data_IF_148765072062
#
_entry.id   IF_148765072062
#
_cell.length_a   1.000
_cell.length_b   1.000
_cell.length_c   1.000
_cell.angle_alpha   90.00
_cell.angle_beta   90.00
_cell.angle_gamma   90.00
#
_symmetry.space_group_name_H-M   'P 1'
#
loop_
_entity.id
_entity.type
_entity.pdbx_description
1 polymer ?
#
# COMPACT_ATOMS: atom_id res chain seq x y z
N UNK A 1 2.44 -11.34 -5.03
CA UNK A 1 2.87 -10.05 -4.68
C UNK A 1 2.95 -9.19 -3.35
N UNK A 2 3.98 -8.86 -2.82
CA UNK A 2 3.82 -8.47 -1.81
C UNK A 2 3.91 -6.85 -1.17
N UNK A 3 3.84 -5.93 -0.21
CA UNK A 3 3.58 -4.78 -0.27
C UNK A 3 3.87 -4.37 0.77
N UNK A 4 4.83 -3.45 1.41
CA UNK A 4 5.29 -2.59 2.26
C UNK A 4 5.36 -1.66 2.49
N UNK A 5 5.24 -1.23 3.49
CA UNK A 5 5.57 0.30 3.62
C UNK A 5 6.63 0.57 5.07
N UNK A 6 7.61 1.58 3.86
CA UNK A 6 8.77 2.12 4.47
C UNK A 6 8.99 3.69 4.31
N UNK A 7 10.00 4.17 5.43
CA UNK A 7 9.53 5.54 6.20
C UNK A 7 10.84 5.71 5.31
N UNK A 8 10.89 7.05 4.47
CA UNK A 8 11.65 7.56 3.68
C UNK A 8 12.08 9.16 3.92
N UNK A 9 13.23 9.44 5.29
CA UNK A 9 12.80 11.03 6.01
C UNK A 9 11.74 10.77 7.11
N UNK A 10 10.96 11.60 6.31
CA UNK A 10 9.47 12.16 7.12
C UNK A 10 8.38 11.51 6.97
N UNK A 11 8.57 11.05 5.55
CA UNK A 11 8.06 10.43 4.31
C UNK A 11 7.68 9.19 4.53
N UNK A 12 6.35 8.40 4.38
CA UNK A 12 6.02 7.04 3.89
C UNK A 12 5.80 6.57 2.59
N UNK A 13 6.34 5.90 2.05
CA UNK A 13 6.30 5.22 1.09
C UNK A 13 5.94 3.80 1.00
N UNK A 14 4.97 3.42 -0.38
CA UNK A 14 4.57 2.41 -0.53
C UNK A 14 5.58 1.35 -1.53
N UNK A 15 5.97 0.58 -0.96
CA UNK A 15 6.89 -0.55 -1.85
C UNK A 15 6.16 -1.69 -2.62
N UNK A 16 6.63 -2.40 -3.63
CA UNK A 16 5.98 -3.32 -4.33
C UNK A 16 7.49 -4.57 -4.25
N UNK A 17 7.38 -5.75 -3.76
CA UNK A 17 8.49 -6.72 -3.51
C UNK A 17 8.05 -6.77 -5.65
N UNK A 18 9.41 -6.45 -6.26
CA UNK A 18 9.42 -7.51 -7.49
C UNK A 18 10.87 -7.76 -7.83
N UNK A 19 11.20 -9.18 -7.16
CA UNK A 19 11.94 -10.08 -7.82
C UNK A 19 13.52 -9.23 -7.18
N UNK A 20 14.27 -8.89 -7.87
CA UNK A 20 15.54 -8.80 -7.39
C UNK A 20 15.39 -7.32 -7.01
N UNK A 21 14.77 -6.58 -7.57
CA UNK A 21 14.46 -5.01 -6.65
C UNK A 21 13.33 -4.90 -6.20
N UNK A 22 13.13 -4.19 -4.55
CA UNK A 22 11.88 -3.90 -4.58
C UNK A 22 11.59 -2.41 -5.45
N UNK A 23 10.32 -2.41 -5.38
CA UNK A 23 10.06 -1.00 -6.42
C UNK A 23 9.32 0.04 -5.26
N UNK A 24 9.54 1.29 -5.55
CA UNK A 24 9.38 2.32 -4.97
C UNK A 24 8.01 2.52 -5.81
N UNK A 25 6.47 2.68 -5.39
CA UNK A 25 5.26 2.68 -5.98
C UNK A 25 4.74 4.67 -5.75
N UNK A 26 5.89 5.09 -4.77
CA UNK A 26 5.57 6.77 -4.17
C UNK A 26 5.22 6.92 -2.77
N UNK A 27 5.73 8.29 -2.51
CA UNK A 27 5.25 8.91 -1.31
C UNK A 27 3.76 8.62 -1.13
N UNK A 28 3.45 8.42 0.07
CA UNK A 28 1.73 7.73 0.44
C UNK A 28 1.68 9.18 1.22
N UNK A 29 0.33 9.87 0.66
CA UNK A 29 -0.54 11.06 1.64
C UNK A 29 -1.82 11.13 2.18
N UNK A 30 -2.37 11.38 3.05
CA UNK A 30 -3.61 11.00 3.77
C UNK A 30 -4.46 12.42 3.05
N UNK A 31 -5.22 11.80 2.08
CA UNK A 31 -6.65 12.36 1.28
C UNK A 31 -7.57 12.22 2.47
N UNK A 32 -8.13 13.87 2.27
CA UNK A 32 -9.28 14.32 3.03
C UNK A 32 -10.54 13.39 3.38
N UNK A 33 -10.78 12.12 2.60
CA UNK A 33 -11.43 11.09 3.26
C UNK A 33 -10.66 10.33 3.77
N UNK A 34 -9.71 10.09 4.49
CA UNK A 34 -9.15 9.44 5.32
C UNK A 34 -7.79 8.61 4.38
N UNK A 35 -8.31 8.25 3.39
CA UNK A 35 -7.90 7.36 2.52
C UNK A 35 -6.17 7.66 2.24
N UNK A 36 -5.08 6.66 1.91
CA UNK A 36 -3.50 7.03 1.34
C UNK A 36 -3.83 6.90 0.23
N UNK A 37 -2.55 7.93 -0.58
CA UNK A 37 -2.55 8.01 -2.07
C UNK A 37 -0.85 8.09 -2.34
N UNK A 38 -0.49 7.27 -3.04
CA UNK A 38 0.82 7.33 -3.84
C UNK A 38 0.55 8.69 -4.45
N UNK A 39 1.28 9.78 -4.47
CA UNK A 39 1.66 11.24 -5.38
C UNK A 39 3.33 10.83 -5.83
N UNK A 40 2.79 10.25 -7.37
CA UNK A 40 3.79 10.08 -8.55
C UNK A 40 3.05 10.98 -9.75
N UNK A 41 4.32 11.84 -10.30
CA UNK A 41 3.87 12.71 -10.95
C UNK A 41 4.02 12.27 -12.57
N UNK A 42 4.95 10.87 -12.11
CA UNK A 42 4.73 10.56 -13.73
C UNK A 42 4.76 8.62 -13.19
N UNK A 43 3.16 8.03 -13.62
CA UNK A 43 3.44 6.55 -13.41
C UNK A 43 2.05 5.97 -12.64
N UNK A 44 2.18 4.81 -12.47
CA UNK A 44 0.99 4.40 -11.61
C UNK A 44 0.44 4.99 -10.22
N UNK A 45 -0.47 5.59 -10.22
CA UNK A 45 -0.90 5.57 -8.66
C UNK A 45 -1.60 4.85 -8.15
N UNK A 46 -1.60 4.59 -6.52
CA UNK A 46 -2.22 3.77 -5.88
C UNK A 46 -3.54 4.17 -4.93
N UNK A 47 -4.17 3.77 -4.47
CA UNK A 47 -5.53 4.19 -3.49
C UNK A 47 -5.24 3.33 -2.08
N UNK A 48 -5.20 3.40 -1.22
CA UNK A 48 -5.19 2.44 -0.13
C UNK A 48 -6.71 2.95 0.90
N UNK A 49 -7.21 2.07 0.77
CA UNK A 49 -8.48 2.35 1.50
C UNK A 49 -8.49 1.24 3.33
N UNK A 50 -8.38 1.99 4.50
CA UNK A 50 -8.49 0.95 5.50
C UNK A 50 -9.61 0.26 5.83
N UNK A 51 -9.36 -0.93 5.50
CA UNK A 51 -10.89 -1.67 5.36
C UNK A 51 -10.54 -2.63 6.91
N UNK A 52 -9.42 -2.66 8.27
CA UNK A 52 -9.79 -3.30 9.01
C UNK A 52 -10.57 -3.30 9.73
N UNK A 53 -11.23 -4.00 9.74
CA UNK A 53 -12.79 -4.22 10.79
C UNK A 53 -12.45 -4.71 12.03
N UNK A 54 -13.00 -4.31 13.16
CA UNK A 54 -13.02 -4.84 14.47
C UNK A 54 -12.37 -6.32 14.73
N UNK A 55 -13.40 -7.10 13.53
CA UNK A 55 -12.70 -8.59 13.65
C UNK A 55 -12.14 -9.15 12.38
N UNK A 56 -11.14 -8.22 12.09
CA UNK A 56 -10.08 -8.58 11.04
C UNK A 56 -8.87 -9.10 11.69
N UNK A 57 -8.29 -10.39 10.77
CA UNK A 57 -7.40 -11.23 11.53
C UNK A 57 -5.84 -10.50 11.60
N UNK A 58 -6.19 -9.17 11.57
CA UNK A 58 -4.93 -7.51 11.27
C UNK A 58 -5.30 -6.44 10.29
N UNK A 59 -4.34 -5.75 10.37
CA UNK A 59 -4.36 -4.90 9.53
C UNK A 59 -4.64 -4.83 7.73
N UNK A 60 -5.59 -4.43 7.07
CA UNK A 60 -6.09 -4.64 6.00
C UNK A 60 -6.29 -3.65 5.20
N UNK A 61 -6.09 -3.24 3.58
CA UNK A 61 -6.23 -2.28 2.73
C UNK A 61 -6.84 -2.68 1.75
N UNK A 62 -8.01 -1.98 1.36
CA UNK A 62 -8.36 -2.25 -0.14
C UNK A 62 -7.10 -1.41 -1.22
N UNK A 63 -6.82 -1.75 -1.65
CA UNK A 63 -5.98 -1.09 -2.99
C UNK A 63 -6.68 -1.20 -4.45
N UNK A 64 -5.96 0.38 -5.00
CA UNK A 64 -6.56 0.21 -6.27
C UNK A 64 -5.48 0.87 -7.09
N UNK A 65 -5.48 0.95 -8.35
CA UNK A 65 -4.32 1.48 -9.03
C UNK A 65 -4.99 2.07 -10.21
N UNK A 66 -4.60 3.23 -10.64
CA UNK A 66 -5.05 4.08 -11.85
C UNK A 66 -4.94 3.19 -13.45
N UNK A 67 -3.56 2.12 -13.35
CA UNK A 67 -3.53 0.77 -14.63
C UNK A 67 -4.45 0.00 -13.97
N UNK A 68 -5.39 -0.15 -13.55
CA UNK A 68 -6.43 -1.18 -13.15
C UNK A 68 -6.24 -2.32 -12.16
N UNK A 69 -4.66 -2.31 -11.28
CA UNK A 69 -5.02 -3.34 -9.91
C UNK A 69 -5.91 -3.15 -9.05
N UNK A 70 -6.60 -3.80 -8.47
CA UNK A 70 -7.43 -4.11 -7.95
C UNK A 70 -7.85 -4.99 -6.27
N UNK A 71 -7.64 -5.00 -5.59
CA UNK A 71 -7.85 -6.16 -4.57
C UNK A 71 -7.42 -5.81 -3.00
N UNK A 72 -7.19 -6.48 -2.67
CA UNK A 72 -7.16 -6.12 -0.63
C UNK A 72 -5.57 -6.74 -0.51
N UNK A 73 -4.37 -5.79 0.03
CA UNK A 73 -3.67 -6.02 0.81
C UNK A 73 -3.72 -6.69 2.22
N UNK A 74 -3.39 -7.69 2.91
CA UNK A 74 -3.66 -8.59 3.99
C UNK A 74 -2.22 -8.02 4.72
N UNK A 75 -2.11 -7.54 6.03
CA UNK A 75 -0.96 -7.69 7.04
C UNK A 75 -0.24 -9.07 7.35
N UNK A 76 0.64 -10.02 6.99
CA UNK A 76 1.23 -10.71 7.16
C UNK A 76 1.27 -10.60 8.45
N UNK A 77 1.18 -12.38 9.40
CA UNK A 77 1.61 -12.09 11.14
C UNK A 77 3.24 -11.88 11.19
N UNK A 78 2.94 -11.24 12.11
CA UNK A 78 4.46 -11.18 12.47
C UNK A 78 5.51 -9.93 11.38
N UNK A 79 5.33 -9.56 10.50
CA UNK A 79 5.70 -8.60 9.36
C UNK A 79 5.17 -7.34 9.13
N UNK A 80 6.16 -6.48 8.96
CA UNK A 80 6.04 -5.75 8.06
C UNK A 80 5.17 -5.39 6.81
N UNK A 81 5.00 -6.20 6.14
CA UNK A 81 4.42 -6.63 5.01
C UNK A 81 2.95 -7.08 4.96
N UNK A 82 2.76 -6.97 3.74
CA UNK A 82 1.44 -6.87 3.41
C UNK A 82 1.37 -8.13 2.08
N UNK A 83 0.31 -9.35 1.96
CA UNK A 83 -0.24 -9.69 0.98
C UNK A 83 -0.90 -9.00 0.11
N UNK A 84 -0.55 -9.50 -1.05
CA UNK A 84 -2.02 -8.63 -2.34
C UNK A 84 -2.88 -9.79 -2.20
N UNK A 85 -4.49 -10.08 -1.98
CA UNK A 85 -5.37 -11.35 -2.80
C UNK A 85 -6.19 -10.18 -3.66
#
# INVERSE_FOLDING_TARGET
MEFYFKAIGSDTHLFREDGFFDEDLGKLTKTFTGKLRTNKLFGETFELEDISGVFSKGERYSIKSSKGLKGVMEKKAFSGRYVFK
#
